data_IF_600635354876
#
_entry.id   IF_600635354876
#
_cell.length_a   1.000
_cell.length_b   1.000
_cell.length_c   1.000
_cell.angle_alpha   90.00
_cell.angle_beta   90.00
_cell.angle_gamma   90.00
#
_symmetry.space_group_name_H-M   'P 1'
#
loop_
_entity.id
_entity.type
_entity.pdbx_description
1 polymer ?
#
# COMPACT_ATOMS: atom_id res chain seq x y z
N UNK A 1 7.57 3.19 -8.77
CA UNK A 1 5.08 3.31 -9.23
C UNK A 1 4.50 3.02 -8.30
N UNK A 2 4.62 4.10 -7.53
CA UNK A 2 3.40 3.47 -6.18
C UNK A 2 1.79 2.88 -7.08
N UNK A 3 1.18 1.71 -5.87
CA UNK A 3 0.44 0.87 -6.76
C UNK A 3 -0.81 1.98 -7.28
N UNK A 4 -0.77 2.97 -7.42
CA UNK A 4 -1.79 3.72 -7.43
C UNK A 4 -3.40 3.16 -8.14
N UNK A 5 -3.03 2.46 -9.04
CA UNK A 5 -3.94 2.14 -10.46
C UNK A 5 -5.21 1.91 -9.24
N UNK A 6 -5.02 0.15 -8.75
CA UNK A 6 -5.92 -0.81 -8.01
C UNK A 6 -7.20 0.48 -7.32
N UNK A 7 -6.71 1.01 -6.32
CA UNK A 7 -7.16 2.35 -5.31
C UNK A 7 -7.88 3.22 -6.42
N UNK A 8 -7.19 3.78 -7.73
CA UNK A 8 -7.64 4.74 -8.05
C UNK A 8 -8.77 4.35 -9.01
N UNK A 9 -8.52 2.95 -9.61
CA UNK A 9 -10.11 2.27 -10.38
C UNK A 9 -11.38 2.19 -9.71
N UNK A 10 -10.67 1.43 -8.33
CA UNK A 10 -11.67 1.31 -7.67
C UNK A 10 -12.27 2.32 -6.97
N UNK A 11 -12.35 3.51 -6.36
CA UNK A 11 -12.50 4.97 -6.04
C UNK A 11 -12.89 5.25 -7.57
N UNK A 12 -12.39 5.50 -8.47
CA UNK A 12 -13.51 6.04 -9.28
C UNK A 12 -14.19 5.39 -9.82
N UNK A 13 -14.79 3.80 -10.20
CA UNK A 13 -16.28 3.34 -10.16
C UNK A 13 -17.11 3.35 -9.24
N UNK A 14 -16.40 3.37 -7.45
CA UNK A 14 -17.59 3.72 -6.42
C UNK A 14 -18.17 4.99 -6.58
N UNK A 15 -17.21 6.02 -6.89
CA UNK A 15 -17.29 6.86 -6.85
C UNK A 15 -17.92 8.06 -7.73
N UNK A 16 -18.26 7.05 -8.76
CA UNK A 16 -19.57 7.19 -10.33
C UNK A 16 -20.42 6.87 -10.10
N UNK A 17 -20.84 5.34 -9.09
CA UNK A 17 -21.55 4.67 -8.37
C UNK A 17 -22.57 5.33 -7.54
N UNK A 18 -21.71 6.19 -6.59
CA UNK A 18 -22.68 6.50 -5.33
C UNK A 18 -23.61 8.28 -6.03
N UNK A 19 -22.01 8.60 -7.09
CA UNK A 19 -22.82 9.88 -7.52
C UNK A 19 -24.20 9.70 -8.52
N UNK A 20 -24.00 8.65 -9.56
CA UNK A 20 -25.19 8.20 -10.23
C UNK A 20 -26.57 7.80 -9.19
N UNK A 21 -26.46 7.60 -7.85
CA UNK A 21 -27.25 7.24 -7.00
C UNK A 21 -27.67 8.46 -6.18
N UNK A 22 -27.26 9.91 -6.18
CA UNK A 22 -27.39 10.96 -5.70
C UNK A 22 -26.97 10.98 -4.54
N UNK A 23 -25.88 10.39 -4.39
CA UNK A 23 -25.34 10.12 -2.73
C UNK A 23 -24.28 11.17 -2.96
N UNK A 24 -24.13 12.04 -2.14
CA UNK A 24 -23.21 12.75 -1.58
C UNK A 24 -22.57 12.32 -1.08
N UNK A 25 -20.75 12.46 -1.92
CA UNK A 25 -19.73 12.03 -1.79
C UNK A 25 -18.76 13.39 -0.88
N UNK A 26 -18.88 13.15 0.47
CA UNK A 26 -17.84 14.69 0.96
C UNK A 26 -16.33 14.42 0.99
N UNK A 27 -15.78 13.23 1.37
CA UNK A 27 -14.41 12.61 1.48
C UNK A 27 -14.33 11.46 1.11
N UNK A 28 -13.39 10.38 0.12
CA UNK A 28 -13.06 9.52 0.29
C UNK A 28 -11.61 9.06 -0.78
N UNK A 29 -10.90 8.28 -0.09
CA UNK A 29 -9.55 8.03 -0.16
C UNK A 29 -9.47 6.95 -0.04
N UNK A 30 -8.52 6.23 -1.28
CA UNK A 30 -7.92 4.98 -1.43
C UNK A 30 -6.56 4.81 -1.60
N UNK A 31 -5.50 4.61 -0.83
CA UNK A 31 -4.21 4.29 -0.44
C UNK A 31 -3.55 3.47 -0.94
N UNK A 32 -2.84 3.01 -1.87
CA UNK A 32 -1.91 2.52 -2.56
C UNK A 32 -0.56 2.04 -1.68
N UNK A 33 -0.21 0.63 -1.41
CA UNK A 33 0.47 0.42 -0.50
C UNK A 33 1.91 -0.04 -1.60
N UNK A 34 2.06 -0.08 -2.76
CA UNK A 34 3.33 -0.19 -3.56
C UNK A 34 3.57 -1.83 -3.74
N UNK A 35 2.59 -2.39 -3.05
CA UNK A 35 2.88 -4.10 -2.59
C UNK A 35 2.30 -4.90 -4.14
N UNK A 36 2.45 -5.95 -4.47
CA UNK A 36 1.96 -6.25 -6.13
C UNK A 36 2.03 -7.88 -6.27
N UNK A 37 1.37 -8.83 -5.98
CA UNK A 37 1.38 -10.05 -5.77
C UNK A 37 1.35 -10.21 -7.38
N UNK A 38 1.97 -10.67 -8.62
CA UNK A 38 2.24 -11.04 -9.82
C UNK A 38 2.41 -11.86 -10.17
N UNK A 39 1.55 -12.34 -11.67
CA UNK A 39 1.96 -13.40 -12.77
C UNK A 39 3.11 -12.58 -13.72
N UNK A 40 3.30 -13.91 -14.22
CA UNK A 40 3.98 -13.80 -15.79
C UNK A 40 3.02 -13.04 -16.77
N UNK A 41 1.99 -12.85 -16.62
CA UNK A 41 1.05 -11.92 -17.74
C UNK A 41 1.30 -10.85 -17.25
N UNK A 42 2.32 -10.34 -16.14
CA UNK A 42 2.16 -8.96 -15.72
C UNK A 42 3.23 -8.09 -16.77
N UNK A 43 4.76 -9.31 -17.25
CA UNK A 43 5.28 -8.84 -18.32
C UNK A 43 5.08 -8.57 -20.07
N UNK A 44 3.73 -9.41 -20.25
CA UNK A 44 3.10 -9.00 -21.54
C UNK A 44 2.06 -7.69 -21.67
N UNK A 45 1.85 -7.53 -20.14
CA UNK A 45 0.95 -6.66 -20.13
C UNK A 45 1.94 -5.02 -20.50
N UNK A 46 3.15 -4.79 -19.40
CA UNK A 46 3.88 -3.89 -19.88
C UNK A 46 4.45 -3.47 -21.22
N UNK A 47 4.93 -5.10 -21.89
CA UNK A 47 4.74 -4.67 -23.18
C UNK A 47 4.20 -3.91 -24.37
N UNK A 48 2.78 -4.28 -24.00
CA UNK A 48 1.97 -3.86 -24.02
C UNK A 48 2.06 -2.44 -24.34
N UNK A 49 1.78 -1.95 -22.91
CA UNK A 49 2.13 -0.58 -23.07
C UNK A 49 3.01 0.31 -23.09
N UNK A 50 4.28 -0.03 -23.40
CA UNK A 50 5.46 0.24 -23.79
C UNK A 50 5.07 0.68 -24.93
N UNK A 51 5.03 -0.15 -26.22
CA UNK A 51 4.30 -0.25 -27.38
C UNK A 51 3.36 0.62 -27.80
N UNK A 52 2.97 1.66 -26.46
CA UNK A 52 1.68 2.49 -26.88
C UNK A 52 2.69 3.94 -26.23
N UNK A 53 3.74 3.92 -26.09
CA UNK A 53 4.71 4.90 -24.34
C UNK A 53 4.33 4.80 -23.45
N UNK A 54 3.40 4.06 -23.17
CA UNK A 54 3.03 4.15 -21.09
C UNK A 54 4.14 2.71 -21.14
N UNK A 55 5.26 3.54 -20.62
CA UNK A 55 5.97 2.90 -19.42
C UNK A 55 6.43 2.71 -18.07
N UNK A 56 5.01 3.09 -17.85
CA UNK A 56 4.79 3.02 -16.03
C UNK A 56 4.09 0.99 -15.81
N UNK A 57 4.82 0.96 -14.47
CA UNK A 57 4.01 -0.45 -14.01
C UNK A 57 2.33 -0.29 -14.00
N UNK A 58 1.99 0.75 -13.67
CA UNK A 58 0.54 1.50 -13.62
C UNK A 58 -0.27 1.26 -15.27
N UNK A 59 0.39 1.36 -15.76
CA UNK A 59 -0.18 1.19 -17.58
C UNK A 59 0.03 -0.77 -18.07
N UNK A 60 0.57 -1.14 -17.18
CA UNK A 60 0.84 -3.07 -17.56
C UNK A 60 -0.93 -3.09 -16.78
N UNK A 61 -0.48 -2.54 -15.41
CA UNK A 61 -1.81 -2.77 -14.64
C UNK A 61 -3.20 -2.85 -15.28
N UNK A 62 -3.49 -1.36 -16.04
CA UNK A 62 -4.74 -1.40 -16.99
C UNK A 62 -4.87 -2.39 -17.84
N UNK A 63 -3.89 -2.60 -18.02
CA UNK A 63 -4.26 -3.73 -19.34
C UNK A 63 -4.76 -4.83 -18.77
N UNK A 64 -4.26 -4.98 -17.78
CA UNK A 64 -4.63 -6.40 -16.76
C UNK A 64 -5.86 -6.23 -16.54
N UNK A 65 -6.05 -5.31 -15.41
CA UNK A 65 -7.73 -4.68 -15.24
C UNK A 65 -8.45 -5.14 -15.99
N UNK A 66 -8.69 -3.94 -17.15
CA UNK A 66 -9.34 -4.00 -18.26
C UNK A 66 -9.50 -5.52 -19.10
N UNK A 67 -8.30 -6.47 -18.89
CA UNK A 67 -8.83 -7.54 -18.95
C UNK A 67 -9.86 -8.46 -17.71
N UNK A 68 -10.14 -8.16 -17.01
CA UNK A 68 -10.37 -8.81 -15.68
C UNK A 68 -9.35 -9.48 -14.78
N UNK A 69 -7.97 -9.16 -15.50
CA UNK A 69 -6.76 -9.94 -14.40
C UNK A 69 -6.15 -9.50 -13.87
N UNK A 70 -6.69 -8.25 -13.12
CA UNK A 70 -6.45 -7.61 -11.76
C UNK A 70 -7.21 -7.56 -10.60
N UNK A 71 -6.58 -8.07 -9.43
CA UNK A 71 -7.51 -8.04 -8.56
C UNK A 71 -6.84 -7.29 -7.50
N UNK A 72 -7.56 -6.77 -6.18
CA UNK A 72 -7.58 -5.84 -4.95
C UNK A 72 -7.39 -7.07 -4.18
N UNK A 73 -6.02 -6.89 -2.98
CA UNK A 73 -5.95 -6.95 -1.70
C UNK A 73 -6.28 -6.68 -0.80
N UNK A 74 -7.22 -6.38 0.24
CA UNK A 74 -6.69 -5.61 1.33
C UNK A 74 -6.22 -6.41 2.15
N UNK A 75 -5.31 -5.15 3.15
CA UNK A 75 -4.45 -5.19 3.95
C UNK A 75 -4.97 -5.45 5.52
N UNK A 76 -6.00 -5.24 5.47
CA UNK A 76 -6.78 -5.72 6.85
C UNK A 76 -6.71 -4.34 8.13
N UNK A 77 -6.47 -3.19 7.50
CA UNK A 77 -5.91 -2.83 8.83
C UNK A 77 -4.43 -2.61 9.13
N UNK A 78 -3.59 -3.75 8.50
CA UNK A 78 -2.05 -3.24 8.99
C UNK A 78 -1.57 -2.15 8.46
N UNK A 79 -0.57 -2.10 9.09
CA UNK A 79 0.18 -0.42 9.27
C UNK A 79 0.97 -0.87 7.85
N UNK A 80 1.01 0.66 6.99
CA UNK A 80 2.13 1.00 5.80
C UNK A 80 1.98 2.16 5.87
N UNK A 81 3.59 2.92 5.19
CA UNK A 81 3.64 4.31 5.63
C UNK A 81 4.71 4.45 4.03
N UNK A 82 4.21 5.52 3.57
CA UNK A 82 5.22 5.87 2.33
C UNK A 82 6.29 6.72 3.03
N UNK A 83 7.23 6.40 3.23
CA UNK A 83 8.74 7.27 3.56
C UNK A 83 8.99 8.21 2.25
N UNK A 84 8.43 9.09 2.34
CA UNK A 84 9.33 10.35 1.31
C UNK A 84 9.81 11.56 2.34
N UNK A 85 9.38 11.81 3.17
CA UNK A 85 10.17 13.02 4.14
C UNK A 85 10.67 12.41 5.78
N UNK A 86 11.46 13.36 6.15
CA UNK A 86 12.20 13.41 7.38
C UNK A 86 10.61 13.00 8.63
N UNK A 87 9.59 13.49 8.48
CA UNK A 87 8.39 13.56 9.23
C UNK A 87 7.86 11.66 9.39
N UNK A 88 7.80 11.31 8.40
CA UNK A 88 7.10 10.28 7.65
C UNK A 88 8.43 9.53 8.36
N UNK A 89 9.66 9.64 7.96
CA UNK A 89 10.74 8.77 8.47
C UNK A 89 10.50 8.15 10.40
N UNK A 90 10.71 9.11 10.59
CA UNK A 90 10.14 9.69 12.27
C UNK A 90 8.82 8.93 12.63
N UNK A 91 8.01 8.84 11.87
CA UNK A 91 7.35 8.27 12.01
C UNK A 91 6.77 6.49 11.73
N UNK A 92 7.51 6.17 10.69
CA UNK A 92 8.00 4.93 10.33
C UNK A 92 8.60 4.52 11.59
N UNK A 93 9.76 4.78 11.81
CA UNK A 93 10.55 4.09 12.91
C UNK A 93 9.78 4.19 14.32
N UNK A 94 9.48 4.91 14.80
CA UNK A 94 8.75 5.01 15.90
C UNK A 94 7.67 3.86 15.78
N UNK A 95 6.60 3.20 15.11
CA UNK A 95 6.21 2.27 15.16
C UNK A 95 6.64 1.19 14.54
N UNK A 96 7.75 1.28 13.77
CA UNK A 96 8.79 0.08 14.10
C UNK A 96 9.32 -0.59 15.51
N UNK A 97 9.59 0.44 16.28
CA UNK A 97 10.74 0.39 17.68
C UNK A 97 8.64 -0.20 18.56
N UNK A 98 7.99 0.40 18.16
CA UNK A 98 7.16 0.15 19.51
C UNK A 98 6.64 -1.34 18.90
N UNK A 99 6.71 -1.90 17.48
CA UNK A 99 6.61 -3.44 17.75
C UNK A 99 7.45 -4.31 17.82
N UNK A 100 8.53 -4.00 18.17
CA UNK A 100 9.20 -4.62 18.53
C UNK A 100 9.09 -5.58 19.92
N UNK A 101 8.34 -4.81 21.16
CA UNK A 101 7.86 -5.59 22.10
C UNK A 101 6.89 -6.98 21.73
N UNK A 102 7.15 -7.96 22.17
CA UNK A 102 6.14 -9.21 21.74
C UNK A 102 5.76 -9.39 23.26
N UNK A 103 4.57 -10.23 23.03
CA UNK A 103 3.74 -10.58 23.87
C UNK A 103 4.16 -11.84 24.62
N UNK A 104 5.29 -12.33 24.26
CA UNK A 104 5.71 -13.33 24.91
C UNK A 104 6.98 -12.87 25.43
N UNK A 105 7.68 -11.51 25.79
CA UNK A 105 8.36 -10.96 26.17
C UNK A 105 8.35 -11.82 27.80
N UNK A 106 9.29 -12.23 28.50
CA UNK A 106 9.50 -13.00 29.71
C UNK A 106 9.77 -10.91 30.14
N UNK A 107 9.89 -11.11 31.74
CA UNK A 107 9.87 -10.06 32.66
C UNK A 107 11.51 -9.43 32.65
N UNK A 108 12.26 -10.08 32.25
CA UNK A 108 13.86 -9.28 32.09
C UNK A 108 13.01 -8.56 30.70
N UNK A 109 12.69 -9.34 29.77
CA UNK A 109 13.21 -8.63 28.55
C UNK A 109 12.53 -7.17 28.64
N UNK A 110 10.71 -7.76 29.04
CA UNK A 110 9.85 -6.05 28.70
C UNK A 110 10.67 -5.12 29.66
N UNK A 111 10.68 -5.11 31.02
CA UNK A 111 11.53 -4.07 31.70
C UNK A 111 12.91 -4.08 31.75
N UNK A 112 14.02 -4.04 30.65
CA UNK A 112 15.40 -4.12 30.87
C UNK A 112 15.81 -4.38 29.40
N UNK A 113 15.76 -5.29 28.85
CA UNK A 113 16.25 -5.58 27.45
C UNK A 113 15.39 -4.57 26.33
N UNK A 114 14.35 -4.65 26.16
CA UNK A 114 13.91 -3.44 25.08
C UNK A 114 13.62 -2.20 25.90
N UNK A 115 13.36 -1.67 27.12
CA UNK A 115 14.28 -0.21 27.50
C UNK A 115 15.34 0.17 26.29
N UNK A 116 16.56 -0.48 26.88
CA UNK A 116 18.23 -0.35 26.12
C UNK A 116 18.04 -0.56 24.61
N UNK A 117 17.33 -1.97 24.68
CA UNK A 117 17.89 -2.31 22.75
C UNK A 117 16.91 -1.07 21.89
N UNK A 118 15.80 -1.19 22.56
CA UNK A 118 15.07 0.59 21.42
C UNK A 118 15.82 1.64 21.34
N UNK A 119 16.21 2.31 22.51
CA UNK A 119 17.26 3.38 22.45
C UNK A 119 18.84 3.08 22.04
N UNK A 120 18.99 2.31 21.26
CA UNK A 120 20.43 1.74 21.15
C UNK A 120 19.86 1.75 19.36
N UNK A 121 18.75 1.17 19.07
CA UNK A 121 18.59 0.95 17.52
C UNK A 121 17.77 1.92 17.05
N UNK A 122 17.96 3.45 17.73
CA UNK A 122 17.30 4.67 17.08
C UNK A 122 18.61 5.30 16.71
#
# INVERSE_FOLDING_TARGET
>A
IKSQLGATITHRVLTTLFKNRGIKLERTYQLNTGVFLCSTALFEALEKGSARGETSLSAGIKILAKKKKARIFDIKGNYWIDVDDEKAFRKAENILLANLKKTSDGPVSRHLNRPISTRISK
#
